data_IF_848594292802
#
_entry.id   IF_848594292802
#
_cell.length_a   1.000
_cell.length_b   1.000
_cell.length_c   1.000
_cell.angle_alpha   90.00
_cell.angle_beta   90.00
_cell.angle_gamma   90.00
#
_symmetry.space_group_name_H-M   'P 1'
#
loop_
_entity.id
_entity.type
_entity.pdbx_description
1 polymer ?
#
# COMPACT_ATOMS: atom_id res chain seq x y z
N UNK A 1 -3.04 19.45 -7.02
CA UNK A 1 -4.17 20.42 -7.00
C UNK A 1 -4.39 21.14 -6.17
N UNK A 2 -5.05 20.31 -5.25
CA UNK A 2 -5.82 21.22 -3.92
C UNK A 2 -4.92 21.21 -3.40
N UNK A 3 -3.62 20.48 -2.87
CA UNK A 3 -2.80 20.65 -1.90
C UNK A 3 -1.96 21.88 -2.18
N UNK A 4 -1.61 22.11 -3.42
CA UNK A 4 -0.65 23.62 -3.37
C UNK A 4 -1.89 24.80 -3.58
N UNK A 5 -3.18 24.41 -3.56
CA UNK A 5 -3.96 25.21 -3.13
C UNK A 5 -4.10 25.83 -1.76
N UNK A 6 -4.07 25.23 -1.10
CA UNK A 6 -3.96 25.25 0.30
C UNK A 6 -2.55 25.80 0.92
N UNK A 7 -1.29 25.32 0.23
CA UNK A 7 -0.47 26.10 0.69
C UNK A 7 0.46 26.90 0.31
N UNK A 8 -0.28 27.52 -0.96
CA UNK A 8 -0.21 28.65 -1.83
C UNK A 8 1.34 28.96 -2.63
N UNK A 9 1.43 27.04 -2.90
CA UNK A 9 2.80 26.91 -3.69
C UNK A 9 2.86 27.61 -5.45
N UNK A 10 4.01 27.89 -5.60
CA UNK A 10 3.72 28.58 -7.08
C UNK A 10 4.18 27.76 -8.27
N UNK A 11 4.39 26.63 -7.41
CA UNK A 11 4.49 25.01 -8.40
C UNK A 11 4.22 23.90 -7.70
N UNK A 12 4.19 22.58 -8.89
CA UNK A 12 3.64 21.54 -8.55
C UNK A 12 5.17 20.61 -8.24
N UNK A 13 6.35 20.88 -7.91
CA UNK A 13 7.21 19.96 -7.59
C UNK A 13 7.04 19.65 -6.26
N UNK A 14 7.71 18.20 -5.77
CA UNK A 14 7.59 18.16 -4.68
C UNK A 14 8.57 18.44 -3.38
N UNK A 15 9.80 19.14 -3.43
CA UNK A 15 10.57 20.28 -3.09
C UNK A 15 9.68 21.09 -2.60
N UNK A 16 9.05 21.96 -3.63
CA UNK A 16 8.47 23.38 -3.42
C UNK A 16 7.24 23.25 -2.95
N UNK A 17 6.55 21.96 -2.66
CA UNK A 17 5.41 21.53 -1.98
C UNK A 17 5.84 21.39 -0.31
N UNK A 18 6.61 20.82 0.11
CA UNK A 18 7.58 20.43 1.37
C UNK A 18 8.06 21.48 1.73
N UNK A 19 8.86 22.90 0.74
CA UNK A 19 9.23 23.95 1.45
C UNK A 19 8.11 24.95 1.71
N UNK A 20 7.09 24.93 1.06
CA UNK A 20 5.79 25.47 1.32
C UNK A 20 4.80 25.00 2.33
N UNK A 21 4.97 23.88 2.72
CA UNK A 21 4.21 23.09 3.89
C UNK A 21 4.90 23.40 5.23
N UNK A 22 6.52 23.50 5.11
CA UNK A 22 7.03 23.85 6.34
C UNK A 22 6.93 25.35 7.06
N UNK A 23 6.68 26.64 5.10
CA UNK A 23 6.44 28.12 5.89
C UNK A 23 4.93 27.95 6.40
N UNK A 24 3.99 27.11 5.73
CA UNK A 24 2.68 27.58 6.26
C UNK A 24 2.34 26.60 7.15
N UNK A 25 1.67 27.46 8.11
CA UNK A 25 0.67 26.70 9.27
C UNK A 25 -0.55 25.96 8.48
N UNK A 26 0.02 25.15 8.16
CA UNK A 26 -1.42 23.90 7.92
C UNK A 26 -2.43 23.32 9.34
N UNK A 27 -3.45 23.92 9.45
CA UNK A 27 -4.01 23.62 10.20
C UNK A 27 -4.23 22.34 10.44
N UNK A 28 -4.13 21.20 11.87
CA UNK A 28 -3.47 19.74 11.87
C UNK A 28 -5.07 19.25 11.64
N UNK A 29 -6.17 19.50 11.34
CA UNK A 29 -6.95 18.84 11.20
C UNK A 29 -7.13 19.11 9.37
N UNK A 30 -6.65 19.99 8.44
CA UNK A 30 -6.24 19.83 7.30
C UNK A 30 -5.37 18.71 7.13
N UNK A 31 -4.25 18.69 7.68
CA UNK A 31 -2.84 17.47 7.37
C UNK A 31 -3.71 16.60 7.45
N UNK A 32 -4.16 16.34 8.86
CA UNK A 32 -5.15 15.07 8.96
C UNK A 32 -5.88 14.18 8.06
N UNK A 33 -6.76 15.33 7.67
CA UNK A 33 -7.62 15.19 6.26
C UNK A 33 -7.04 14.40 4.98
N UNK A 34 -6.09 15.56 4.72
CA UNK A 34 -5.37 15.08 3.19
C UNK A 34 -4.54 14.02 3.17
N UNK A 35 -3.71 13.65 4.89
CA UNK A 35 -3.16 12.48 5.33
C UNK A 35 -4.41 11.14 4.54
N UNK A 36 -5.39 11.32 5.63
CA UNK A 36 -6.07 10.05 5.29
C UNK A 36 -6.75 9.60 3.90
N UNK A 37 -6.61 10.69 3.07
CA UNK A 37 -7.12 10.83 1.60
C UNK A 37 -6.22 9.77 0.93
N UNK A 38 -4.93 10.63 1.06
CA UNK A 38 -3.68 9.67 0.29
C UNK A 38 -3.59 8.24 0.97
N UNK A 39 -3.49 8.21 2.08
CA UNK A 39 -4.34 6.77 2.93
C UNK A 39 -5.12 5.93 2.05
N UNK A 40 -6.32 6.69 1.95
CA UNK A 40 -7.14 5.64 1.39
C UNK A 40 -7.51 5.51 -0.34
N UNK A 41 -6.51 6.14 -0.58
CA UNK A 41 -6.24 6.41 -2.38
C UNK A 41 -4.93 5.28 -2.45
N UNK A 42 -4.16 5.63 -2.13
CA UNK A 42 -2.56 4.69 -2.02
C UNK A 42 -3.18 3.13 -1.45
N UNK A 43 -4.33 2.80 -0.35
CA UNK A 43 -4.21 2.03 0.27
C UNK A 43 -5.70 0.77 -0.22
N UNK A 44 -6.32 1.41 -1.15
CA UNK A 44 -7.08 0.64 -2.49
C UNK A 44 -6.23 0.55 -3.65
N UNK A 45 -5.19 0.97 -3.87
CA UNK A 45 -4.46 0.46 -5.03
C UNK A 45 -3.74 -0.72 -4.33
N UNK A 46 -3.34 -0.76 -2.97
CA UNK A 46 -2.33 -1.95 -2.63
C UNK A 46 -3.30 -2.79 -1.79
N UNK A 47 -4.31 -2.21 -1.42
CA UNK A 47 -5.66 -3.77 -1.28
C UNK A 47 -5.79 -3.49 0.04
N UNK A 48 -5.51 -2.46 0.74
CA UNK A 48 -5.81 -2.22 2.38
C UNK A 48 -7.35 -2.57 2.73
N UNK A 49 -6.77 -3.79 3.94
CA UNK A 49 -8.23 -4.10 4.56
C UNK A 49 -9.32 -2.56 5.25
N UNK A 50 -10.73 -2.78 4.89
CA UNK A 50 -11.56 -3.31 4.02
C UNK A 50 -11.48 -3.72 2.50
N UNK A 51 -10.57 -2.64 1.81
CA UNK A 51 -10.99 -2.69 0.34
C UNK A 51 -10.44 -3.54 -0.51
N UNK A 52 -9.91 -4.54 0.12
CA UNK A 52 -8.75 -5.85 -0.80
C UNK A 52 -9.60 -6.77 -1.52
N UNK A 53 -10.82 -6.83 -1.88
CA UNK A 53 -11.73 -7.60 -2.24
C UNK A 53 -11.68 -7.28 -4.35
N UNK A 54 -11.47 -6.93 -3.85
CA UNK A 54 -11.02 -6.57 -5.38
C UNK A 54 -9.76 -6.96 -6.45
N UNK A 55 -9.05 -6.74 -5.49
CA UNK A 55 -7.25 -7.60 -5.88
C UNK A 55 -7.10 -8.99 -6.15
N UNK A 56 -7.91 -9.83 -5.15
CA UNK A 56 -8.18 -11.31 -5.40
C UNK A 56 -8.64 -11.48 -6.40
N UNK A 57 -9.89 -11.25 -6.69
CA UNK A 57 -10.72 -11.65 -7.79
C UNK A 57 -10.32 -10.70 -8.96
N UNK A 58 -9.64 -9.75 -9.30
CA UNK A 58 -9.06 -9.46 -10.57
C UNK A 58 -7.70 -10.22 -10.87
N UNK A 59 -6.97 -10.83 -9.49
CA UNK A 59 -5.74 -11.66 -10.26
C UNK A 59 -6.05 -13.42 -10.52
N UNK A 60 -7.30 -13.57 -10.02
CA UNK A 60 -8.02 -14.72 -10.36
C UNK A 60 -8.51 -14.85 -11.87
N UNK A 61 -9.15 -13.65 -11.97
CA UNK A 61 -9.49 -13.93 -13.63
C UNK A 61 -8.90 -13.36 -15.24
N UNK A 62 -7.39 -12.71 -14.33
CA UNK A 62 -6.52 -11.90 -15.17
C UNK A 62 -5.74 -13.18 -16.08
N UNK A 63 -5.47 -12.36 -16.66
CA UNK A 63 -4.03 -13.59 -17.47
C UNK A 63 -3.11 -14.02 -16.55
N UNK A 64 -2.14 -15.09 -16.25
CA UNK A 64 -1.52 -14.92 -16.09
C UNK A 64 -0.19 -13.72 -15.53
N UNK A 65 0.45 -13.62 -16.51
CA UNK A 65 1.34 -12.50 -17.30
C UNK A 65 0.77 -10.99 -16.56
N UNK A 66 -0.88 -10.43 -16.97
CA UNK A 66 -1.11 -9.98 -15.93
C UNK A 66 -0.62 -9.73 -14.32
N UNK A 67 -1.65 -10.70 -13.88
CA UNK A 67 -1.40 -11.16 -12.24
C UNK A 67 -0.20 -10.81 -11.55
N UNK A 68 1.17 -11.53 -12.47
CA UNK A 68 2.15 -11.42 -12.11
C UNK A 68 2.39 -10.19 -12.48
N UNK A 69 2.84 -8.86 -13.13
CA UNK A 69 3.06 -7.63 -13.48
C UNK A 69 2.11 -6.70 -12.17
N UNK A 70 0.85 -7.01 -12.16
CA UNK A 70 0.35 -6.14 -11.26
C UNK A 70 0.68 -6.45 -9.85
N UNK A 71 0.21 -7.92 -9.42
CA UNK A 71 0.55 -7.99 -8.22
C UNK A 71 2.82 -7.71 -7.25
N UNK A 72 3.28 -8.52 -8.56
CA UNK A 72 5.13 -8.16 -8.56
C UNK A 72 4.99 -6.76 -8.77
N UNK A 73 4.94 -5.48 -9.44
CA UNK A 73 4.88 -3.97 -9.81
C UNK A 73 3.95 -3.34 -9.44
N UNK A 74 2.96 -3.67 -9.88
CA UNK A 74 1.72 -2.42 -9.91
C UNK A 74 1.56 -1.77 -8.63
N UNK A 75 1.12 -2.41 -8.16
CA UNK A 75 0.88 -2.14 -6.91
C UNK A 75 1.80 -1.72 -5.14
N UNK A 76 2.47 -2.22 -5.61
CA UNK A 76 3.54 -1.21 -5.09
C UNK A 76 3.43 0.18 -5.17
N UNK A 77 3.05 0.75 -6.22
CA UNK A 77 3.18 2.11 -6.42
C UNK A 77 2.65 3.05 -5.40
N UNK A 78 1.78 2.18 -4.49
CA UNK A 78 0.56 2.88 -3.63
C UNK A 78 1.18 2.93 -2.36
N UNK A 79 2.02 1.37 -1.90
CA UNK A 79 3.19 1.73 -0.58
C UNK A 79 4.68 2.74 -1.02
N UNK A 80 5.00 3.05 -2.35
CA UNK A 80 5.69 3.62 -2.50
C UNK A 80 5.44 5.00 -2.45
N UNK A 81 4.56 5.42 -3.03
CA UNK A 81 3.27 6.63 -2.35
C UNK A 81 3.38 7.12 -0.77
N UNK A 82 2.94 6.44 -0.25
CA UNK A 82 2.78 6.56 1.24
C UNK A 82 3.96 6.77 1.34
N UNK A 83 5.12 6.01 1.42
CA UNK A 83 6.80 6.24 1.71
C UNK A 83 7.24 7.53 0.97
N UNK A 84 7.19 7.92 0.09
CA UNK A 84 7.73 9.16 -0.51
C UNK A 84 6.99 10.58 -0.71
N UNK A 85 5.30 10.36 -0.34
CA UNK A 85 4.76 11.41 -1.27
C UNK A 85 4.24 11.56 0.44
N UNK A 86 3.07 10.52 1.04
CA UNK A 86 2.30 10.73 2.14
C UNK A 86 2.96 10.97 3.23
N UNK A 87 3.95 10.15 3.84
CA UNK A 87 4.60 10.01 4.97
C UNK A 87 5.44 11.42 5.13
N UNK A 88 6.52 11.52 4.03
CA UNK A 88 7.36 12.55 4.30
C UNK A 88 6.97 14.12 4.25
N UNK A 89 6.03 14.64 3.37
CA UNK A 89 5.08 15.69 3.64
C UNK A 89 4.27 15.82 4.46
N UNK A 90 3.62 15.20 5.06
CA UNK A 90 2.80 15.28 6.43
C UNK A 90 3.10 14.12 8.02
N UNK A 91 4.18 14.21 8.18
CA UNK A 91 4.96 13.15 9.22
C UNK A 91 3.80 13.48 10.61
N UNK A 92 3.61 14.23 10.74
CA UNK A 92 2.56 14.31 11.98
C UNK A 92 1.43 13.36 11.89
N UNK A 93 0.72 13.90 10.27
CA UNK A 93 -0.80 13.18 10.26
C UNK A 93 -0.11 11.79 10.40
N UNK A 94 0.67 11.42 9.78
CA UNK A 94 1.31 9.98 9.72
C UNK A 94 1.49 8.99 10.82
N UNK A 95 2.17 9.84 11.45
CA UNK A 95 1.89 9.55 13.31
C UNK A 95 0.36 8.98 13.80
N UNK A 96 -0.26 10.29 13.77
CA UNK A 96 -1.61 10.10 13.78
C UNK A 96 -2.62 9.09 13.47
N UNK A 97 -2.57 8.89 12.42
CA UNK A 97 -3.07 8.08 11.64
C UNK A 97 -2.20 6.46 11.50
N UNK A 98 -1.00 6.19 12.02
CA UNK A 98 -0.34 5.02 12.45
C UNK A 98 -1.33 3.72 13.52
N UNK A 99 -1.86 4.40 14.35
CA UNK A 99 -2.60 3.15 15.09
C UNK A 99 -3.83 2.88 14.04
N UNK A 100 -4.78 3.06 13.63
CA UNK A 100 -5.24 3.01 12.77
C UNK A 100 -4.60 2.14 11.95
N UNK A 101 -4.12 2.66 10.97
CA UNK A 101 -3.12 1.78 9.71
C UNK A 101 -2.45 0.64 10.13
N UNK A 102 -2.12 0.46 11.90
CA UNK A 102 -1.66 -0.58 12.14
C UNK A 102 -2.84 -1.82 12.59
N UNK A 103 -3.92 -1.67 12.94
CA UNK A 103 -5.57 -2.19 12.91
C UNK A 103 -5.91 -2.76 11.66
N UNK A 104 -5.73 -1.70 10.69
CA UNK A 104 -6.39 -2.30 8.82
C UNK A 104 -4.86 -3.10 8.77
N UNK A 105 -3.92 -3.35 8.85
CA UNK A 105 -3.12 -4.32 8.67
C UNK A 105 -3.20 -5.44 9.25
N UNK A 106 -3.21 -5.32 10.64
CA UNK A 106 -3.28 -6.54 11.55
C UNK A 106 -5.02 -7.66 10.58
N UNK A 107 -6.24 -6.69 10.42
CA UNK A 107 -7.12 -7.50 9.62
C UNK A 107 -6.40 -7.92 8.18
N UNK A 108 -5.87 -7.40 7.49
CA UNK A 108 -5.08 -8.32 6.01
C UNK A 108 -4.38 -9.32 6.51
N UNK A 109 -3.32 -9.13 7.99
CA UNK A 109 -2.63 -10.67 8.24
C UNK A 109 -3.78 -11.31 8.21
N UNK A 110 -4.49 -11.27 9.44
CA UNK A 110 -5.34 -12.45 9.86
C UNK A 110 -6.30 -13.07 9.17
N UNK A 111 -7.23 -11.91 8.66
CA UNK A 111 -8.68 -11.62 8.01
C UNK A 111 -8.48 -12.82 6.87
N UNK A 112 -7.72 -11.78 5.85
CA UNK A 112 -7.32 -12.02 4.54
C UNK A 112 -6.40 -13.15 4.62
N UNK A 113 -5.23 -13.97 5.80
CA UNK A 113 -4.92 -14.60 5.86
C UNK A 113 -5.36 -16.28 5.66
N UNK A 114 -6.28 -15.96 6.70
CA UNK A 114 -7.23 -16.95 6.80
C UNK A 114 -8.43 -17.84 5.66
N UNK A 115 -8.81 -16.60 4.97
CA UNK A 115 -9.15 -16.59 3.48
C UNK A 115 -8.61 -17.38 2.66
N UNK A 116 -7.19 -16.65 2.65
CA UNK A 116 -6.39 -17.54 1.61
C UNK A 116 -6.00 -18.72 2.16
N UNK A 117 -5.83 -19.60 3.16
CA UNK A 117 -5.95 -20.62 3.80
C UNK A 117 -7.01 -21.88 3.00
N UNK A 118 -8.28 -21.18 3.21
CA UNK A 118 -9.18 -21.38 3.17
C UNK A 118 -9.85 -21.20 1.42
N UNK A 119 -8.98 -21.27 0.74
CA UNK A 119 -9.34 -20.92 -1.01
C UNK A 119 -8.85 -23.02 -1.15
N UNK A 120 -9.38 -23.14 -2.43
CA UNK A 120 -9.21 -24.36 -3.53
C UNK A 120 -8.55 -24.66 -4.76
N UNK A 121 -8.76 -23.16 -4.79
CA UNK A 121 -8.00 -22.89 -6.39
C UNK A 121 -6.43 -22.29 -6.07
N UNK A 122 -5.40 -23.18 -6.11
CA UNK A 122 -3.84 -22.41 -5.87
C UNK A 122 -3.70 -20.91 -6.57
N UNK A 123 -4.61 -20.85 -7.64
CA UNK A 123 -3.83 -19.02 -8.10
C UNK A 123 -5.22 -18.31 -7.23
N UNK A 124 -6.35 -18.49 -6.57
CA UNK A 124 -7.18 -17.55 -5.70
C UNK A 124 -6.25 -17.96 -4.18
N UNK A 125 -5.72 -18.74 -3.83
CA UNK A 125 -4.72 -19.16 -2.47
C UNK A 125 -3.44 -18.32 -2.89
N UNK A 126 -2.89 -17.83 -3.48
CA UNK A 126 -1.54 -16.76 -4.28
C UNK A 126 -1.97 -15.23 -3.98
N UNK A 127 -3.22 -15.24 -4.78
CA UNK A 127 -4.19 -14.04 -5.00
C UNK A 127 -4.25 -13.31 -3.19
N UNK A 128 -5.02 -14.06 -2.64
CA UNK A 128 -5.21 -13.75 -1.44
C UNK A 128 -4.31 -13.44 -0.23
N UNK A 129 -3.13 -14.57 -0.46
CA UNK A 129 -1.47 -14.80 0.32
C UNK A 129 -0.66 -13.40 -0.02
N UNK A 130 -0.98 -12.98 -1.64
CA UNK A 130 -0.36 -11.69 -1.46
C UNK A 130 -1.42 -10.33 -1.73
N UNK A 131 -1.95 -10.32 -0.69
CA UNK A 131 -3.11 -9.12 0.09
C UNK A 131 -2.63 -9.31 1.24
N UNK A 132 -2.52 -10.79 1.92
CA UNK A 132 -1.82 -10.56 2.98
C UNK A 132 -0.60 -10.16 3.38
N UNK A 133 -0.02 -10.60 2.53
CA UNK A 133 1.58 -9.82 2.65
C UNK A 133 1.54 -8.43 2.37
N UNK A 134 0.93 -8.06 2.08
CA UNK A 134 0.72 -6.15 1.91
C UNK A 134 0.86 -5.74 3.36
N UNK A 135 -0.18 -6.63 4.38
CA UNK A 135 -0.77 -5.96 5.93
C UNK A 135 0.97 -6.08 6.56
N UNK A 136 1.53 -6.60 6.05
CA UNK A 136 3.53 -6.54 6.84
C UNK A 136 4.24 -5.24 6.10
N UNK A 137 3.83 -5.08 5.15
CA UNK A 137 4.24 -4.09 4.22
C UNK A 137 3.34 -2.81 5.06
N UNK A 138 2.58 -2.39 5.27
CA UNK A 138 1.63 -1.22 5.92
C UNK A 138 1.96 -1.37 7.50
N UNK A 139 2.35 -2.53 8.15
CA UNK A 139 2.67 -2.70 9.59
C UNK A 139 4.14 -2.04 9.77
N UNK A 140 5.11 -2.58 8.79
CA UNK A 140 6.22 -1.64 8.80
C UNK A 140 5.82 0.15 8.86
N UNK A 141 5.52 0.31 7.66
CA UNK A 141 4.99 1.83 7.52
C UNK A 141 4.31 2.13 8.56
N UNK A 142 3.48 1.54 9.60
CA UNK A 142 2.67 2.39 10.20
C UNK A 142 3.25 2.72 11.61
N UNK A 143 4.36 1.82 12.08
CA UNK A 143 6.08 1.54 12.81
C UNK A 143 6.31 3.58 12.97
N UNK A 144 6.40 3.42 12.04
CA UNK A 144 6.81 5.34 11.28
C UNK A 144 8.10 5.31 11.99
N UNK A 145 9.27 4.16 11.44
CA UNK A 145 10.45 4.35 12.02
C UNK A 145 11.21 3.42 11.00
N UNK A 146 12.51 4.35 10.60
CA UNK A 146 13.36 4.20 9.74
C UNK A 146 13.70 2.48 9.27
N UNK A 147 13.92 1.67 10.48
CA UNK A 147 13.51 -0.09 10.20
C UNK A 147 12.22 -0.38 10.05
N UNK A 148 11.25 -0.34 10.19
CA UNK A 148 10.44 -0.03 9.94
C UNK A 148 9.49 -0.14 8.27
N UNK A 149 10.11 1.24 7.75
CA UNK A 149 10.00 1.43 5.97
C UNK A 149 11.29 0.83 5.52
N UNK A 150 12.72 0.16 6.33
CA UNK A 150 13.46 -0.46 5.44
C UNK A 150 12.92 -1.75 5.67
N UNK A 151 12.71 -2.03 6.49
CA UNK A 151 11.99 -3.67 6.24
C UNK A 151 10.96 -3.66 4.87
N UNK A 152 10.13 -2.73 4.96
CA UNK A 152 8.82 -2.72 3.92
C UNK A 152 9.50 -3.17 3.00
N UNK A 153 10.71 -1.73 2.25
CA UNK A 153 11.02 -2.40 0.53
C UNK A 153 11.45 -3.21 0.72
N UNK A 154 12.29 -4.00 1.67
CA UNK A 154 12.73 -5.13 1.28
C UNK A 154 12.17 -6.09 0.96
N UNK A 155 10.91 -5.91 2.05
CA UNK A 155 9.55 -6.96 1.71
C UNK A 155 8.86 -6.45 0.43
N UNK A 156 9.05 -5.56 -0.37
CA UNK A 156 8.22 -5.32 -1.23
C UNK A 156 9.12 -5.75 -2.24
N UNK A 157 10.63 -5.60 -2.21
CA UNK A 157 11.45 -6.79 -3.54
C UNK A 157 10.81 -8.09 -3.25
N UNK A 158 11.19 -8.61 -2.48
CA UNK A 158 11.25 -9.97 -2.06
C UNK A 158 9.97 -11.09 -2.70
N UNK A 159 9.07 -10.04 -1.79
CA UNK A 159 7.00 -10.05 -2.36
C UNK A 159 7.28 -9.80 -3.59
N UNK A 160 7.57 -8.96 -4.82
CA UNK A 160 7.45 -8.86 -5.67
C UNK A 160 8.55 -9.98 -6.85
N UNK A 161 9.20 -10.36 -6.70
CA UNK A 161 9.73 -11.61 -7.15
C UNK A 161 9.33 -13.09 -6.94
N UNK A 162 8.54 -12.99 -5.56
CA UNK A 162 8.23 -14.77 -5.07
C UNK A 162 6.59 -14.93 -5.90
N UNK A 163 5.85 -13.82 -5.53
CA UNK A 163 4.53 -13.34 -6.11
C UNK A 163 4.53 -13.79 -7.72
N UNK A 164 5.41 -13.06 -8.27
CA UNK A 164 5.36 -13.51 -9.54
C UNK A 164 5.99 -14.75 -10.23
N UNK A 165 6.75 -15.61 -9.98
CA UNK A 165 7.04 -16.95 -9.65
C UNK A 165 5.93 -17.91 -9.44
N UNK A 166 5.19 -17.55 -8.04
CA UNK A 166 4.57 -18.18 -8.05
C UNK A 166 3.11 -18.31 -8.80
N UNK A 167 2.48 -17.42 -9.59
CA UNK A 167 1.66 -17.04 -10.78
C UNK A 167 2.19 -18.03 -12.30
N UNK A 168 3.53 -17.75 -11.91
CA UNK A 168 4.20 -18.35 -12.86
C UNK A 168 4.03 -20.18 -13.23
N UNK A 169 4.42 -20.58 -11.53
CA UNK A 169 3.97 -22.32 -11.28
C UNK A 169 2.96 -22.33 -11.61
N UNK A 170 1.85 -21.29 -11.03
CA UNK A 170 0.52 -21.79 -10.65
C UNK A 170 -0.30 -22.00 -12.18
N UNK A 171 0.44 -21.48 -13.38
CA UNK A 171 0.13 -21.91 -14.61
C UNK A 171 0.61 -22.81 -15.48
N UNK A 172 1.49 -23.54 -14.71
CA UNK A 172 2.20 -24.81 -15.07
C UNK A 172 1.70 -25.67 -14.59
N UNK A 173 1.27 -25.79 -13.31
CA UNK A 173 0.16 -26.88 -12.21
C UNK A 173 -1.06 -26.98 -13.12
N UNK A 174 -1.73 -25.99 -13.61
CA UNK A 174 -2.84 -25.85 -14.40
C UNK A 174 -2.92 -26.55 -15.42
N UNK A 175 -2.22 -26.77 -15.90
CA UNK A 175 -2.11 -27.39 -17.44
C UNK A 175 -1.56 -28.83 -17.71
#
# INVERSE_FOLDING_TARGET
VALNILVDAPKFDFPSISAALDQSSLTDSAAFKIYGLLLIGFGILVALFPFHTWAARGYDSAPTSVSMLHAGVLKKFGLYGIIQIASPLLPEAALAWSPLLMWLALGNILLVGMVAVAQTNFKSMISYGSVMHMGYCFLGIGVCSVLGVGSTVMLMCAHGLSVSLMFLLANFVRK
#
